data_IF_749443167166
#
_entry.id   IF_749443167166
#
_cell.length_a   1.000
_cell.length_b   1.000
_cell.length_c   1.000
_cell.angle_alpha   90.00
_cell.angle_beta   90.00
_cell.angle_gamma   90.00
#
_symmetry.space_group_name_H-M   'P 1'
#
loop_
_entity.id
_entity.type
_entity.pdbx_description
1 polymer ?
#
# COMPACT_ATOMS: atom_id res chain seq x y z
N UNK A 1 6.22 -17.77 -4.87
CA UNK A 1 5.20 -17.01 -3.51
C UNK A 1 3.91 -16.65 -4.66
N UNK A 2 2.50 -16.31 -4.58
CA UNK A 2 2.60 -15.71 -5.47
C UNK A 2 1.68 -14.29 -5.11
N UNK A 3 1.19 -13.86 -5.57
CA UNK A 3 1.24 -12.61 -6.06
C UNK A 3 0.33 -11.81 -4.39
N UNK A 4 -0.41 -12.66 -4.42
CA UNK A 4 -1.56 -12.47 -3.23
C UNK A 4 -0.75 -12.64 -1.95
N UNK A 5 0.47 -13.91 -1.58
CA UNK A 5 0.74 -14.13 -0.63
C UNK A 5 1.97 -12.94 -0.75
N UNK A 6 2.46 -12.38 -1.87
CA UNK A 6 3.64 -10.93 -1.76
C UNK A 6 2.81 -9.93 -1.24
N UNK A 7 1.52 -9.31 -1.33
CA UNK A 7 0.48 -8.01 -1.45
C UNK A 7 0.23 -8.63 0.31
N UNK A 8 -0.52 -9.62 0.52
CA UNK A 8 -0.28 -9.90 2.40
C UNK A 8 1.04 -9.80 2.66
N UNK A 9 1.96 -9.99 2.87
CA UNK A 9 3.37 -9.79 3.61
C UNK A 9 3.63 -8.27 3.03
N UNK A 10 3.42 -7.56 2.31
CA UNK A 10 3.30 -5.88 2.32
C UNK A 10 2.45 -5.41 3.46
N UNK A 11 1.37 -5.94 3.41
CA UNK A 11 0.47 -5.35 4.52
C UNK A 11 0.43 -5.58 5.66
N UNK A 12 0.77 -6.59 5.94
CA UNK A 12 1.30 -7.22 7.47
C UNK A 12 2.49 -6.10 7.96
N UNK A 13 3.80 -6.00 7.22
CA UNK A 13 5.11 -4.92 7.48
C UNK A 13 4.25 -3.49 7.24
N UNK A 14 3.70 -3.46 6.55
CA UNK A 14 3.10 -1.97 6.39
C UNK A 14 2.45 -1.55 8.03
N UNK A 15 1.48 -2.46 8.32
CA UNK A 15 0.46 -2.10 9.59
C UNK A 15 1.35 -2.59 10.68
N UNK A 16 2.36 -3.21 10.56
CA UNK A 16 3.06 -3.42 12.23
C UNK A 16 3.69 -2.45 12.57
N UNK A 17 4.16 -1.48 11.33
CA UNK A 17 5.19 -0.01 11.20
C UNK A 17 4.27 1.12 11.29
N UNK A 18 3.23 0.61 10.82
CA UNK A 18 2.18 1.97 11.07
C UNK A 18 1.47 2.54 12.29
N UNK A 19 1.08 4.04 12.99
CA UNK A 19 0.38 4.25 13.82
C UNK A 19 -0.92 3.22 13.08
N UNK A 20 -1.87 3.23 14.19
CA UNK A 20 -3.42 2.87 13.72
C UNK A 20 -4.17 3.75 12.63
N UNK A 21 -3.75 5.59 12.32
CA UNK A 21 -4.45 5.90 11.68
C UNK A 21 -4.16 5.99 10.04
N UNK A 22 -3.03 5.30 9.86
CA UNK A 22 -2.09 5.21 8.44
C UNK A 22 -2.10 3.39 8.48
N UNK A 23 -2.92 2.21 9.30
CA UNK A 23 -3.17 1.17 9.32
C UNK A 23 -3.77 1.15 7.67
N UNK A 24 -3.73 -0.02 6.87
CA UNK A 24 -4.28 0.17 5.44
C UNK A 24 -5.26 -1.46 6.00
N UNK A 25 -5.97 -1.85 4.85
CA UNK A 25 -7.08 -2.67 4.56
C UNK A 25 -6.15 -3.24 3.23
N UNK A 26 -6.62 -4.73 2.89
CA UNK A 26 -6.29 -5.16 1.31
C UNK A 26 -7.32 -4.65 0.31
N UNK A 27 -8.31 -3.68 0.67
CA UNK A 27 -8.93 -3.06 -0.81
C UNK A 27 -8.19 -2.07 -1.29
N UNK A 28 -7.85 -1.17 -0.18
CA UNK A 28 -6.68 -0.25 0.23
C UNK A 28 -5.52 -0.25 -0.80
N UNK A 29 -4.94 -1.23 -0.98
CA UNK A 29 -3.70 -1.86 -1.24
C UNK A 29 -4.24 -2.38 -3.15
N UNK A 30 -5.46 -3.29 -3.31
CA UNK A 30 -6.07 -3.01 -4.56
C UNK A 30 -5.90 -1.53 -5.55
N UNK A 31 -6.58 -1.07 -4.71
CA UNK A 31 -7.21 0.81 -5.33
C UNK A 31 -5.39 1.67 -5.17
N UNK A 32 -4.70 1.19 -4.91
CA UNK A 32 -3.32 1.96 -4.76
C UNK A 32 -2.63 1.31 -5.85
N UNK A 33 -2.93 -0.28 -6.37
CA UNK A 33 -2.24 -0.16 -7.49
C UNK A 33 -2.82 0.09 -8.60
N UNK A 34 -4.12 0.15 -8.43
CA UNK A 34 -5.18 0.44 -9.69
C UNK A 34 -4.75 2.16 -10.00
N UNK A 35 -4.87 3.12 -9.03
CA UNK A 35 -4.60 4.13 -9.20
C UNK A 35 -3.03 4.96 -9.41
N UNK A 36 -2.15 3.66 -8.83
CA UNK A 36 -0.94 4.08 -8.98
C UNK A 36 0.19 3.17 -9.86
N UNK A 37 -0.67 2.41 -10.75
CA UNK A 37 -0.07 1.31 -12.24
C UNK A 37 1.44 1.84 -12.58
N UNK A 38 1.69 3.22 -12.67
CA UNK A 38 2.95 3.06 -13.21
C UNK A 38 4.05 2.76 -12.71
N UNK A 39 3.82 3.22 -11.25
CA UNK A 39 5.12 2.46 -9.85
C UNK A 39 5.18 0.87 -9.95
N UNK A 40 4.48 0.29 -9.91
CA UNK A 40 4.22 -1.07 -10.09
C UNK A 40 5.45 -1.55 -11.73
N UNK A 41 6.61 -2.03 -11.46
CA UNK A 41 7.34 -2.08 -12.58
C UNK A 41 7.14 -3.81 -13.11
N UNK A 42 6.89 -3.98 -11.68
CA UNK A 42 6.89 -6.05 -11.97
C UNK A 42 6.40 -6.88 -10.88
N UNK A 43 5.00 -5.97 -10.65
CA UNK A 43 4.36 -6.49 -9.31
C UNK A 43 5.08 -6.90 -8.15
N UNK A 44 5.97 -6.34 -7.77
CA UNK A 44 6.98 -6.81 -6.86
C UNK A 44 6.43 -5.65 -5.19
N UNK A 45 5.46 -6.27 -4.66
CA UNK A 45 5.19 -5.69 -3.18
C UNK A 45 6.48 -5.17 -2.69
N UNK A 46 7.12 -4.85 -2.95
CA UNK A 46 8.47 -4.25 -2.18
C UNK A 46 8.05 -3.12 -0.95
N UNK A 47 8.56 -3.32 0.36
CA UNK A 47 8.27 -2.54 1.24
C UNK A 47 9.20 -1.56 0.82
N UNK A 48 10.72 -1.79 0.80
CA UNK A 48 11.20 -0.24 0.70
C UNK A 48 11.02 0.55 -0.43
N UNK A 49 10.45 0.01 -1.48
CA UNK A 49 10.21 0.57 -2.74
C UNK A 49 8.87 1.19 -2.66
N UNK A 50 8.00 0.83 -1.92
CA UNK A 50 6.27 0.80 -2.07
C UNK A 50 5.69 1.40 -1.17
N UNK A 51 6.35 1.43 0.73
CA UNK A 51 5.84 1.82 1.55
C UNK A 51 5.72 3.23 1.94
N UNK A 52 6.88 4.30 1.46
CA UNK A 52 6.75 5.56 0.97
C UNK A 52 5.57 5.99 0.40
N UNK A 53 5.60 5.50 -1.31
CA UNK A 53 4.79 6.25 -1.91
C UNK A 53 3.43 5.90 -1.36
N UNK A 54 3.09 4.74 -0.70
CA UNK A 54 1.93 3.96 -0.49
C UNK A 54 1.09 5.04 1.28
N UNK A 55 2.23 5.57 1.67
CA UNK A 55 1.75 6.38 3.07
C UNK A 55 1.23 7.85 2.41
N UNK A 56 2.06 8.30 1.26
CA UNK A 56 1.76 9.42 0.89
C UNK A 56 0.77 9.59 0.04
N UNK A 57 0.33 8.63 -0.38
CA UNK A 57 -0.98 8.11 -1.14
C UNK A 57 -2.31 7.96 -0.43
N UNK A 58 -1.91 7.22 1.16
CA UNK A 58 -3.16 6.80 2.09
C UNK A 58 -3.58 8.33 2.53
N UNK A 59 -2.26 9.18 3.34
CA UNK A 59 -2.69 10.65 3.54
C UNK A 59 -3.68 11.45 2.38
N UNK A 60 -3.07 11.32 1.31
CA UNK A 60 -3.53 12.24 0.27
C UNK A 60 -5.18 11.58 0.25
N UNK A 61 -5.36 10.14 0.63
CA UNK A 61 -7.40 10.23 0.76
C UNK A 61 -8.31 10.60 1.59
N UNK A 62 -7.51 10.89 3.06
CA UNK A 62 -7.86 11.74 3.98
C UNK A 62 -8.49 12.93 3.78
N UNK A 63 -7.80 13.83 3.00
CA UNK A 63 -8.20 14.99 2.66
C UNK A 63 -8.73 15.50 1.32
N UNK A 64 -9.64 14.29 0.86
CA UNK A 64 -10.62 14.30 0.07
C UNK A 64 -12.01 14.14 0.32
N UNK A 65 -12.06 13.95 2.33
CA UNK A 65 -13.32 13.91 2.47
C UNK A 65 -14.08 15.08 3.51
N UNK A 66 -13.44 16.22 3.13
CA UNK A 66 -14.10 17.58 3.34
C UNK A 66 -14.73 18.46 1.74
#
# INVERSE_FOLDING_TARGET
MSDIAKKQNFLSEHNKLSPLNLQATMSMLSRFKIEKASIFKDDNWSVDKLRRPFILWLTSMDHKRT
#
